data_IF_921686233704
#
_entry.id   IF_921686233704
#
_cell.length_a   1.000
_cell.length_b   1.000
_cell.length_c   1.000
_cell.angle_alpha   90.00
_cell.angle_beta   90.00
_cell.angle_gamma   90.00
#
_symmetry.space_group_name_H-M   'P 1'
#
loop_
_entity.id
_entity.type
_entity.pdbx_description
1 polymer ?
#
# COMPACT_ATOMS: atom_id res chain seq x y z
N UNK A 1 -18.12 2.94 3.16
CA UNK A 1 -16.61 2.71 2.01
C UNK A 1 -17.23 2.15 1.04
N UNK A 2 -18.15 0.56 1.40
CA UNK A 2 -18.58 -0.09 0.19
C UNK A 2 -19.96 -0.72 0.10
N UNK A 3 -20.31 -0.64 2.00
CA UNK A 3 -21.69 -1.00 2.30
C UNK A 3 -22.40 0.24 2.35
N UNK A 4 -21.83 1.55 2.07
CA UNK A 4 -22.79 2.66 1.68
C UNK A 4 -23.09 3.19 0.86
N UNK A 5 -23.02 2.40 -0.16
CA UNK A 5 -23.18 2.61 -1.82
C UNK A 5 -24.62 2.47 -2.24
N UNK A 6 -25.10 2.78 -3.56
CA UNK A 6 -26.38 2.70 -3.75
C UNK A 6 -25.88 1.40 -5.08
N UNK A 7 -24.53 0.97 -5.37
CA UNK A 7 -24.32 -0.62 -5.22
C UNK A 7 -22.76 -0.65 -5.11
N UNK A 8 -22.75 -1.49 -3.94
CA UNK A 8 -21.77 -2.29 -3.32
C UNK A 8 -20.85 -3.05 -3.96
N UNK A 9 -19.71 -3.28 -4.52
CA UNK A 9 -19.13 -4.09 -5.39
C UNK A 9 -18.54 -5.63 -4.40
N UNK A 10 -18.73 -6.67 -5.39
CA UNK A 10 -18.57 -7.80 -4.54
C UNK A 10 -16.98 -7.97 -4.28
N UNK A 11 -16.76 -7.82 -2.97
CA UNK A 11 -15.26 -8.17 -2.24
C UNK A 11 -15.01 -9.24 -1.88
N UNK A 12 -13.91 -10.20 -2.33
CA UNK A 12 -13.28 -11.52 -1.85
C UNK A 12 -12.63 -11.58 -1.31
N UNK A 13 -12.60 -12.40 0.03
CA UNK A 13 -11.43 -12.37 0.75
C UNK A 13 -10.30 -13.58 0.65
N UNK A 14 -9.85 -13.57 -0.20
CA UNK A 14 -9.28 -15.15 -0.47
C UNK A 14 -8.21 -15.75 0.58
N UNK A 15 -7.47 -16.89 0.28
CA UNK A 15 -7.03 -17.55 1.65
C UNK A 15 -7.76 -17.26 2.64
N UNK A 16 -8.72 -17.10 3.28
CA UNK A 16 -9.44 -16.88 4.25
C UNK A 16 -10.10 -18.71 4.52
N UNK A 17 -10.81 -18.65 3.58
CA UNK A 17 -11.57 -19.62 3.29
C UNK A 17 -11.17 -21.07 2.33
N UNK A 18 -10.30 -21.97 2.52
CA UNK A 18 -9.93 -23.08 1.64
C UNK A 18 -11.22 -23.43 0.93
N UNK A 19 -12.71 -23.59 1.62
CA UNK A 19 -13.85 -24.06 1.09
C UNK A 19 -14.43 -23.47 -0.05
N UNK A 20 -14.25 -22.10 -0.43
CA UNK A 20 -14.49 -21.56 -1.73
C UNK A 20 -14.19 -21.65 -3.08
N UNK A 21 -14.84 -22.83 -3.51
CA UNK A 21 -14.18 -23.39 -4.80
C UNK A 21 -14.60 -22.29 -6.17
N UNK A 22 -15.34 -21.43 -5.73
CA UNK A 22 -15.67 -20.50 -6.86
C UNK A 22 -14.84 -19.64 -7.27
N UNK A 23 -13.56 -19.66 -6.38
CA UNK A 23 -12.56 -18.54 -6.28
C UNK A 23 -11.19 -19.50 -7.26
N UNK A 24 -11.36 -20.50 -6.76
CA UNK A 24 -10.32 -21.46 -7.86
C UNK A 24 -10.66 -21.20 -9.15
N UNK A 25 -11.92 -21.59 -9.52
CA UNK A 25 -12.11 -21.35 -10.85
C UNK A 25 -11.87 -19.81 -11.68
N UNK A 26 -12.01 -18.88 -10.76
CA UNK A 26 -11.80 -17.35 -11.51
C UNK A 26 -10.54 -17.22 -11.61
N UNK A 27 -9.92 -18.21 -10.69
CA UNK A 27 -7.96 -17.82 -10.43
C UNK A 27 -7.28 -17.65 -11.58
N UNK A 28 -7.85 -18.38 -12.79
CA UNK A 28 -6.90 -19.35 -13.95
C UNK A 28 -7.09 -18.27 -15.40
N UNK A 29 -8.36 -17.07 -15.66
CA UNK A 29 -8.44 -16.98 -16.68
C UNK A 29 -8.55 -15.03 -17.05
N UNK A 30 -8.88 -14.67 -15.75
CA UNK A 30 -8.92 -13.34 -15.75
C UNK A 30 -8.44 -12.35 -14.73
N UNK A 31 -7.60 -12.89 -13.47
CA UNK A 31 -7.07 -11.74 -12.24
C UNK A 31 -5.84 -11.30 -12.96
N UNK A 32 -5.75 -9.80 -12.13
CA UNK A 32 -4.40 -8.79 -12.02
C UNK A 32 -4.08 -8.68 -10.60
N UNK A 33 -2.82 -8.78 -10.46
CA UNK A 33 -2.50 -8.13 -9.06
C UNK A 33 -2.14 -6.30 -8.90
N UNK A 34 -2.60 -6.11 -8.29
CA UNK A 34 -1.92 -4.47 -8.32
C UNK A 34 -0.85 -4.80 -7.11
N UNK A 35 -0.08 -4.07 -7.51
CA UNK A 35 1.41 -3.73 -6.71
C UNK A 35 1.75 -2.71 -6.88
N UNK A 36 2.55 -1.30 -5.52
CA UNK A 36 2.68 -0.42 -5.63
C UNK A 36 4.35 -0.11 -5.48
N UNK A 37 4.53 -1.59 -5.50
CA UNK A 37 6.55 -1.67 -5.82
C UNK A 37 6.65 -1.86 -6.99
N UNK A 38 5.84 -2.26 -7.72
CA UNK A 38 6.70 -2.73 -9.53
C UNK A 38 7.07 -2.09 -10.37
N UNK A 39 8.38 -1.82 -10.37
CA UNK A 39 8.74 -1.01 -11.98
C UNK A 39 8.11 -1.84 -13.13
N UNK A 40 6.76 -1.76 -13.30
CA UNK A 40 6.26 -2.17 -14.45
C UNK A 40 6.12 -1.04 -15.76
N UNK A 41 6.50 -1.84 -17.19
CA UNK A 41 6.05 -0.96 -18.19
C UNK A 41 4.50 -0.13 -18.40
N UNK A 42 3.49 -1.12 -17.93
CA UNK A 42 2.18 -1.33 -18.26
C UNK A 42 1.39 -0.52 -16.62
N UNK A 43 0.82 0.60 -16.76
CA UNK A 43 -0.15 1.19 -15.69
C UNK A 43 -1.30 0.49 -16.38
N UNK A 44 -2.17 0.57 -14.95
CA UNK A 44 -3.70 0.35 -15.35
C UNK A 44 -4.71 1.51 -15.97
N UNK A 45 -4.31 1.60 -17.20
CA UNK A 45 -5.13 2.14 -18.37
C UNK A 45 -6.46 2.09 -18.24
N UNK A 46 -7.09 0.99 -18.36
CA UNK A 46 -8.43 0.57 -18.40
C UNK A 46 -9.35 0.26 -17.20
N UNK A 47 -10.15 0.13 -16.29
CA UNK A 47 -10.61 -0.19 -15.34
C UNK A 47 -12.00 -0.99 -16.27
N UNK A 48 -11.20 -2.29 -16.24
CA UNK A 48 -12.41 -3.25 -16.81
C UNK A 48 -12.93 -4.10 -15.35
N UNK A 49 -14.28 -4.06 -15.60
CA UNK A 49 -15.02 -4.94 -14.73
C UNK A 49 -15.19 -5.69 -13.45
N UNK A 50 -14.09 -6.53 -13.82
CA UNK A 50 -13.84 -7.82 -13.66
C UNK A 50 -12.59 -8.34 -13.08
N UNK A 51 -11.31 -7.78 -12.49
CA UNK A 51 -9.91 -8.12 -12.00
C UNK A 51 -9.44 -6.98 -11.09
N UNK A 52 -9.01 -7.81 -9.85
CA UNK A 52 -8.67 -7.14 -8.55
C UNK A 52 -8.16 -8.20 -7.52
N UNK A 53 -6.52 -8.18 -7.28
CA UNK A 53 -6.02 -8.41 -6.11
C UNK A 53 -5.34 -7.10 -5.57
N UNK A 54 -5.69 -7.19 -4.36
CA UNK A 54 -4.21 -5.66 -3.81
C UNK A 54 -3.52 -6.65 -2.69
N UNK A 55 -1.84 -5.90 -3.29
CA UNK A 55 -1.21 -6.19 -2.36
C UNK A 55 -1.31 -5.58 -0.86
N UNK A 56 -0.60 -6.54 0.41
CA UNK A 56 -0.55 -6.14 1.53
C UNK A 56 -0.05 -5.00 2.36
N UNK A 57 -0.13 -4.37 3.45
CA UNK A 57 1.03 -3.79 4.25
C UNK A 57 1.68 -4.56 4.22
N UNK A 58 3.20 -3.59 4.80
CA UNK A 58 4.71 -4.43 5.03
C UNK A 58 4.37 -4.96 5.83
N UNK A 59 4.41 -6.02 6.35
CA UNK A 59 4.68 -7.34 7.65
C UNK A 59 6.18 -7.76 7.94
N UNK A 60 6.48 -6.88 9.65
CA UNK A 60 7.65 -7.88 9.47
C UNK A 60 7.86 -9.10 9.45
N UNK A 61 9.06 -9.79 8.56
CA UNK A 61 9.39 -11.45 8.55
C UNK A 61 8.53 -11.62 7.32
N UNK A 62 8.30 -10.63 6.32
CA UNK A 62 8.01 -11.01 5.18
C UNK A 62 8.80 -10.19 3.98
N UNK A 63 8.62 -11.18 2.63
CA UNK A 63 10.13 -10.42 1.74
C UNK A 63 9.26 -9.21 1.28
N UNK A 64 9.60 -8.68 0.96
CA UNK A 64 9.08 -7.00 0.12
C UNK A 64 8.46 -7.34 -1.71
N UNK A 65 8.98 -8.24 -2.21
CA UNK A 65 8.08 -8.59 -3.33
C UNK A 65 7.65 -10.34 -3.48
N UNK A 66 7.04 -10.59 -1.89
CA UNK A 66 6.19 -12.17 -1.80
C UNK A 66 5.47 -11.86 -2.71
N UNK A 67 3.96 -10.88 -2.87
CA UNK A 67 2.94 -11.19 -3.92
C UNK A 67 3.69 -11.07 -5.18
N UNK A 68 4.46 -10.60 -5.53
CA UNK A 68 5.34 -10.40 -7.30
C UNK A 68 5.33 -11.87 -7.38
N UNK A 69 6.24 -12.18 -6.36
CA UNK A 69 6.52 -13.53 -6.75
C UNK A 69 5.22 -14.81 -6.43
N UNK A 70 4.44 -14.67 -5.71
CA UNK A 70 3.38 -15.50 -5.46
C UNK A 70 2.18 -15.49 -6.72
N UNK A 71 2.35 -14.00 -7.62
CA UNK A 71 1.77 -13.75 -8.84
C UNK A 71 2.23 -14.44 -9.78
N UNK A 72 3.42 -14.33 -9.98
CA UNK A 72 4.64 -14.93 -11.38
C UNK A 72 4.17 -16.39 -10.96
N UNK A 73 4.32 -16.88 -10.02
CA UNK A 73 4.41 -18.13 -9.95
C UNK A 73 2.95 -18.95 -10.05
N UNK A 74 1.87 -18.19 -10.04
CA UNK A 74 0.27 -18.39 -10.36
C UNK A 74 -0.10 -18.26 -11.60
N UNK A 75 1.25 -17.71 -12.46
CA UNK A 75 0.80 -16.91 -13.58
C UNK A 75 0.22 -15.61 -14.26
N UNK A 76 -0.60 -14.89 -12.58
CA UNK A 76 -1.21 -13.75 -12.65
C UNK A 76 -0.01 -12.73 -13.44
N UNK A 77 -1.51 -11.12 -14.07
CA UNK A 77 -0.92 -10.16 -14.93
C UNK A 77 -0.71 -9.51 -13.52
N UNK A 78 0.62 -9.16 -13.50
CA UNK A 78 0.48 -7.98 -12.45
C UNK A 78 0.39 -6.14 -12.17
N UNK A 79 0.44 -5.54 -12.01
CA UNK A 79 -0.21 -4.14 -12.46
C UNK A 79 -0.06 -2.55 -11.45
N UNK A 80 0.55 -1.53 -11.31
CA UNK A 80 0.23 -1.06 -10.53
C UNK A 80 -0.87 0.07 -11.47
N UNK A 81 -0.87 0.52 -10.13
CA UNK A 81 -2.14 2.39 -9.90
C UNK A 81 -0.73 2.90 -10.92
N UNK A 82 -1.30 4.03 -12.00
CA UNK A 82 -0.80 5.61 -12.49
C UNK A 82 -0.33 6.16 -11.82
N UNK A 83 -0.18 6.40 -10.68
CA UNK A 83 0.28 7.41 -9.47
C UNK A 83 1.16 8.50 -10.37
N UNK A 84 2.13 8.09 -11.32
CA UNK A 84 3.55 8.36 -11.57
C UNK A 84 2.77 9.75 -13.05
N UNK A 85 1.88 9.41 -13.49
CA UNK A 85 1.14 9.76 -14.64
C UNK A 85 0.37 11.09 -14.55
N UNK A 86 -0.59 11.02 -13.25
CA UNK A 86 -1.01 11.92 -12.71
C UNK A 86 -1.32 12.76 -11.79
N UNK A 87 -0.20 12.71 -10.92
CA UNK A 87 0.78 12.66 -9.38
C UNK A 87 2.10 13.20 -9.43
N UNK A 88 2.29 14.27 -9.36
CA UNK A 88 3.99 14.61 -8.68
C UNK A 88 4.03 13.99 -7.57
N UNK A 89 4.77 13.44 -7.03
CA UNK A 89 4.91 12.54 -5.91
C UNK A 89 5.87 13.23 -4.77
N UNK A 90 5.47 14.30 -4.07
CA UNK A 90 6.65 14.38 -3.15
C UNK A 90 7.41 14.00 -1.81
N UNK A 91 6.60 13.49 -0.98
CA UNK A 91 6.54 12.52 0.00
C UNK A 91 6.15 11.35 0.65
N UNK A 92 6.90 10.37 1.21
CA UNK A 92 5.80 9.34 1.75
C UNK A 92 5.81 7.82 0.51
N UNK A 93 5.69 6.60 0.91
CA UNK A 93 5.72 5.66 0.87
C UNK A 93 4.43 5.82 -0.53
N UNK A 94 4.83 5.35 -2.09
CA UNK A 94 3.63 4.96 -3.14
C UNK A 94 2.72 3.47 -2.10
N UNK A 95 3.01 2.61 -1.46
CA UNK A 95 1.98 1.94 -1.11
C UNK A 95 0.85 2.42 -0.20
N UNK A 96 -0.57 2.05 -1.14
CA UNK A 96 -1.87 2.52 -0.47
C UNK A 96 -1.90 1.32 0.12
N UNK A 97 -2.57 1.92 1.34
CA UNK A 97 -3.60 0.56 2.00
C UNK A 97 -4.74 0.37 0.81
N UNK A 98 -5.35 -1.18 1.13
CA UNK A 98 -6.34 -2.00 0.73
C UNK A 98 -7.18 -0.44 0.54
N UNK A 99 -7.97 0.09 1.55
CA UNK A 99 -8.98 0.70 1.69
C UNK A 99 -8.95 2.11 0.66
N UNK A 100 -7.36 3.08 0.70
CA UNK A 100 -7.04 3.65 -0.01
C UNK A 100 -7.52 3.39 -1.70
N UNK A 101 -6.82 2.28 -2.25
CA UNK A 101 -6.67 1.09 -3.39
C UNK A 101 -8.34 1.18 -3.72
N UNK A 102 -9.38 0.82 -2.87
CA UNK A 102 -10.56 -0.20 -3.32
C UNK A 102 -11.27 1.84 -3.77
N UNK A 103 -11.13 2.36 -2.67
CA UNK A 103 -11.83 3.86 -3.02
C UNK A 103 -11.27 4.37 -4.38
N UNK A 104 -9.94 4.35 -4.59
CA UNK A 104 -9.77 5.16 -5.74
C UNK A 104 -10.15 4.65 -6.69
N UNK A 105 -10.07 2.82 -6.92
CA UNK A 105 -10.82 2.36 -8.01
C UNK A 105 -12.16 2.43 -8.45
N UNK A 106 -12.76 2.96 -7.13
CA UNK A 106 -14.47 2.81 -7.26
C UNK A 106 -14.53 4.31 -8.00
N UNK A 107 -13.47 5.35 -7.27
CA UNK A 107 -14.19 6.88 -7.76
C UNK A 107 -13.89 6.24 -9.08
N UNK A 108 -12.73 5.97 -9.36
CA UNK A 108 -12.43 5.77 -11.56
C UNK A 108 -13.49 5.31 -11.81
N UNK A 109 -14.43 4.66 -11.60
CA UNK A 109 -15.49 3.93 -11.77
C UNK A 109 -16.66 4.68 -11.97
N UNK A 110 -16.85 5.37 -10.70
CA UNK A 110 -17.93 6.45 -10.94
C UNK A 110 -17.74 7.44 -11.55
N UNK A 111 -16.13 7.81 -12.05
CA UNK A 111 -16.02 8.89 -12.83
C UNK A 111 -15.85 8.57 -14.31
N UNK A 112 -16.28 7.50 -14.58
CA UNK A 112 -16.24 6.63 -16.12
C UNK A 112 -14.57 6.70 -16.46
N UNK A 113 -13.77 6.62 -15.47
CA UNK A 113 -12.39 6.64 -15.60
C UNK A 113 -11.37 7.75 -15.54
N UNK A 114 -11.82 8.78 -15.10
CA UNK A 114 -10.90 9.82 -14.70
C UNK A 114 -9.95 9.58 -13.22
N UNK A 115 -8.92 9.17 -13.75
CA UNK A 115 -8.19 8.63 -13.18
C UNK A 115 -7.44 10.37 -12.05
N UNK A 116 -7.21 11.53 -12.97
CA UNK A 116 -6.63 12.06 -12.16
C UNK A 116 -7.36 12.58 -10.77
N UNK A 117 -8.67 12.73 -11.49
CA UNK A 117 -9.92 13.23 -10.06
C UNK A 117 -9.49 11.89 -8.73
N UNK A 118 -10.12 10.92 -9.44
CA UNK A 118 -10.01 9.60 -8.09
C UNK A 118 -8.76 10.20 -7.43
N UNK A 119 -8.03 10.06 -8.14
CA UNK A 119 -6.34 10.33 -7.40
C UNK A 119 -6.06 10.97 -6.59
N UNK A 120 -6.15 12.72 -6.94
CA UNK A 120 -6.50 13.33 -5.82
C UNK A 120 -7.48 14.00 -4.61
N UNK A 121 -8.52 12.89 -5.33
CA UNK A 121 -9.50 13.10 -3.74
C UNK A 121 -9.10 11.88 -2.91
N UNK A 122 -8.55 10.80 -3.05
CA UNK A 122 -7.91 10.09 -1.85
C UNK A 122 -6.27 9.95 -1.82
N UNK A 123 -5.42 10.53 -2.33
CA UNK A 123 -4.00 10.26 -2.21
C UNK A 123 -3.85 12.00 -1.03
N UNK A 124 -3.56 11.72 -0.02
CA UNK A 124 -3.49 12.81 1.30
C UNK A 124 -2.73 14.00 0.65
N UNK A 125 -2.68 14.97 0.68
CA UNK A 125 -2.65 16.05 0.17
C UNK A 125 -0.60 16.36 0.82
N UNK A 126 -0.14 16.10 1.35
CA UNK A 126 0.94 16.23 2.31
C UNK A 126 1.80 15.15 1.77
N UNK A 127 1.46 13.98 0.54
CA UNK A 127 2.30 13.20 -0.21
C UNK A 127 2.36 13.86 -1.67
N UNK A 128 1.71 15.01 -1.73
CA UNK A 128 1.77 15.72 -2.86
C UNK A 128 2.02 17.54 -2.65
N UNK A 129 2.24 18.03 -1.62
CA UNK A 129 3.22 19.18 -1.37
C UNK A 129 4.04 19.10 -1.19
N UNK A 130 5.11 20.45 -2.14
CA UNK A 130 6.59 20.06 -1.62
C UNK A 130 6.84 20.70 -0.48
N UNK A 131 8.25 20.33 -0.06
CA UNK A 131 9.22 20.74 1.22
C UNK A 131 8.99 21.70 1.30
N UNK A 132 9.16 23.00 0.54
CA UNK A 132 9.05 24.38 0.55
C UNK A 132 7.80 24.67 0.97
N UNK A 133 6.77 24.24 0.83
CA UNK A 133 5.49 24.67 1.19
C UNK A 133 4.87 24.04 2.67
N UNK A 134 5.42 23.72 3.32
CA UNK A 134 5.62 22.91 4.23
C UNK A 134 5.91 23.86 5.46
N UNK A 135 5.04 24.32 6.31
CA UNK A 135 4.85 25.69 7.49
C UNK A 135 5.87 25.43 8.14
N UNK A 136 7.22 26.42 8.35
CA UNK A 136 8.42 26.31 9.18
C UNK A 136 8.08 25.83 10.21
N UNK A 137 6.96 26.31 11.17
CA UNK A 137 7.07 25.76 12.57
C UNK A 137 6.61 24.56 12.62
N UNK A 138 6.37 23.86 11.62
CA UNK A 138 5.85 22.64 11.87
C UNK A 138 7.07 21.55 11.48
N UNK A 139 7.61 21.95 10.87
CA UNK A 139 9.20 21.36 10.50
C UNK A 139 10.22 21.60 11.46
N UNK A 140 10.56 22.44 12.14
CA UNK A 140 10.61 22.78 13.57
C UNK A 140 10.33 21.94 14.52
N UNK A 141 9.25 21.93 14.94
CA UNK A 141 8.46 21.11 15.44
C UNK A 141 8.48 19.46 15.21
N UNK A 142 9.19 18.81 14.61
CA UNK A 142 9.31 17.32 13.82
C UNK A 142 11.08 16.93 14.17
N UNK A 143 11.32 18.30 13.87
CA UNK A 143 12.92 18.31 14.28
C UNK A 143 13.32 18.02 15.63
N UNK A 144 12.55 19.25 16.51
CA UNK A 144 12.91 18.74 17.56
C UNK A 144 12.74 17.48 18.37
N UNK A 145 11.49 16.56 17.80
CA UNK A 145 10.49 15.43 18.72
C UNK A 145 12.11 14.55 18.13
N UNK A 146 12.46 14.30 16.55
CA UNK A 146 13.76 13.41 16.38
C UNK A 146 14.74 13.42 16.93
N UNK A 147 14.94 14.65 17.30
CA UNK A 147 15.97 14.99 18.02
C UNK A 147 16.21 14.58 19.59
N UNK A 148 14.59 14.75 20.31
CA UNK A 148 14.81 13.91 21.99
C UNK A 148 14.28 13.12 21.77
N UNK A 149 13.77 12.13 20.58
CA UNK A 149 13.72 10.62 20.34
C UNK A 149 14.84 10.04 20.10
N UNK A 150 16.09 10.20 19.56
CA UNK A 150 17.58 10.04 19.13
C UNK A 150 17.90 9.99 20.62
N UNK A 151 17.39 11.26 21.44
CA UNK A 151 18.62 11.15 23.05
C UNK A 151 17.77 10.32 24.21
N UNK A 152 16.52 10.09 23.79
CA UNK A 152 15.83 9.01 25.03
C UNK A 152 16.43 7.71 24.77
N UNK A 153 16.57 7.40 23.31
CA UNK A 153 16.70 5.94 22.44
C UNK A 153 18.12 5.95 23.05
N UNK A 154 19.17 7.19 23.11
CA UNK A 154 20.92 6.96 23.48
C UNK A 154 20.47 6.82 24.91
N UNK A 155 20.11 7.29 25.67
CA UNK A 155 19.79 7.48 27.00
C UNK A 155 19.28 5.79 27.42
N UNK A 156 18.28 5.07 27.13
CA UNK A 156 17.84 3.88 27.00
C UNK A 156 18.79 2.87 26.97
N UNK A 157 19.67 3.10 25.76
CA UNK A 157 20.76 2.46 25.20
C UNK A 157 22.21 2.16 26.18
N UNK A 158 22.21 3.40 26.96
CA UNK A 158 23.18 3.50 27.52
C UNK A 158 23.30 3.09 29.20
N UNK A 159 21.92 3.13 29.21
CA UNK A 159 21.30 2.55 30.99
C UNK A 159 20.36 1.20 30.95
N UNK A 160 20.78 0.56 29.54
CA UNK A 160 20.26 -1.06 29.56
C UNK A 160 21.66 -1.78 30.35
N UNK A 161 21.21 -2.59 31.37
CA UNK A 161 21.86 -3.55 31.57
C UNK A 161 22.40 -4.72 30.29
N UNK A 162 23.96 -5.14 30.22
CA UNK A 162 24.17 -5.31 29.03
C UNK A 162 23.18 -7.00 28.98
N UNK A 163 22.90 -7.38 27.71
CA UNK A 163 21.50 -8.13 27.27
C UNK A 163 21.81 -9.34 28.14
N UNK A 164 20.56 -10.02 28.19
CA UNK A 164 20.47 -11.09 28.48
C UNK A 164 19.96 -12.21 27.49
N UNK A 165 19.82 -11.35 26.39
CA UNK A 165 20.19 -12.19 24.91
C UNK A 165 21.55 -12.84 24.55
N UNK A 166 22.54 -12.06 25.35
CA UNK A 166 23.39 -12.87 25.44
C UNK A 166 23.53 -14.58 26.11
N UNK A 167 22.77 -15.20 26.89
CA UNK A 167 22.64 -16.50 28.12
C UNK A 167 21.67 -17.13 27.07
N UNK A 168 21.37 -16.79 26.11
CA UNK A 168 20.02 -17.88 24.99
C UNK A 168 20.98 -18.42 24.26
N UNK A 169 22.05 -18.11 23.99
CA UNK A 169 23.35 -18.76 22.67
C UNK A 169 24.11 -19.36 23.63
N UNK A 170 24.08 -20.30 24.73
CA UNK A 170 24.86 -21.14 25.67
C UNK A 170 23.77 -21.70 26.22
N UNK A 171 22.76 -22.45 26.11
CA UNK A 171 22.27 -23.38 26.28
C UNK A 171 21.45 -23.86 25.39
#
# INVERSE_FOLDING_TARGET
>A
MNSCRKEPWPVFLTNFDEANSDISEFKQSKLKLLDGRLSLKADLTILMPNKRIVDRVREPGIENHASRVVAEQEGLQCRKLPLDQYLEWQSGNKMLTLTAVLAILQDVYDLKGDWRCALLKNIPVRNLRKPDEINQTVKRRNQEKIVHQKEVLRVLTENSPPNIIAQKALA
#
